data_IF_918661723896
#
_entry.id   IF_918661723896
#
_cell.length_a   1.000
_cell.length_b   1.000
_cell.length_c   1.000
_cell.angle_alpha   90.00
_cell.angle_beta   90.00
_cell.angle_gamma   90.00
#
_symmetry.space_group_name_H-M   'P 1'
#
loop_
_entity.id
_entity.type
_entity.pdbx_description
1 polymer ?
#
# COMPACT_ATOMS: atom_id res chain seq x y z
N UNK A 1 -15.15 -22.86 15.63
CA UNK A 1 -14.68 -21.20 16.14
C UNK A 1 -13.41 -21.43 15.82
N UNK A 2 -13.00 -20.94 15.41
CA UNK A 2 -11.50 -20.65 14.61
C UNK A 2 -11.13 -19.72 15.73
N UNK A 3 -10.36 -20.08 16.75
CA UNK A 3 -9.26 -19.24 17.50
C UNK A 3 -8.86 -18.00 16.58
N UNK A 4 -9.57 -16.58 17.18
CA UNK A 4 -8.90 -15.00 17.18
C UNK A 4 -7.42 -15.23 17.82
N UNK A 5 -6.32 -16.03 16.86
CA UNK A 5 -5.30 -15.99 17.21
C UNK A 5 -4.57 -14.30 17.75
N UNK A 6 -4.65 -13.82 19.24
CA UNK A 6 -4.57 -12.81 19.75
C UNK A 6 -2.91 -12.74 19.03
N UNK A 7 -2.69 -11.36 18.62
CA UNK A 7 -1.34 -11.25 18.06
C UNK A 7 -0.43 -10.83 18.97
N UNK A 8 0.72 -11.23 19.35
CA UNK A 8 1.52 -11.28 19.78
C UNK A 8 2.87 -10.56 20.06
N UNK A 9 2.82 -9.19 19.98
CA UNK A 9 3.35 -8.17 19.36
C UNK A 9 5.30 -9.08 19.86
N UNK A 10 5.93 -9.12 18.67
CA UNK A 10 7.48 -9.22 18.90
C UNK A 10 8.11 -7.84 18.92
N UNK A 11 7.59 -7.36 18.25
CA UNK A 11 8.58 -5.69 18.11
C UNK A 11 8.53 -4.84 19.23
N UNK A 12 9.31 -3.80 19.75
CA UNK A 12 8.61 -2.78 20.44
C UNK A 12 7.63 -2.09 19.81
N UNK A 13 8.19 -1.15 18.90
CA UNK A 13 6.68 -0.97 18.37
C UNK A 13 5.03 -1.40 18.59
N UNK A 14 4.98 -2.97 18.03
CA UNK A 14 3.98 -3.58 18.63
C UNK A 14 3.74 -3.40 20.20
N UNK A 15 4.30 -3.65 21.19
CA UNK A 15 4.32 -3.50 22.20
C UNK A 15 3.72 -2.29 22.69
N UNK A 16 4.17 -1.15 22.44
CA UNK A 16 3.71 0.29 22.22
C UNK A 16 2.46 -0.04 21.52
N UNK A 17 1.94 0.29 20.57
CA UNK A 17 0.95 -0.06 19.78
C UNK A 17 -0.34 -0.77 20.86
N UNK A 18 -0.19 -2.05 21.23
CA UNK A 18 -0.39 -2.71 22.22
C UNK A 18 -0.79 -2.04 23.12
N UNK A 19 0.02 -1.61 24.16
CA UNK A 19 0.18 -0.89 25.57
C UNK A 19 -1.25 0.37 24.65
N UNK A 20 -1.82 0.97 24.03
CA UNK A 20 -2.04 2.06 23.43
C UNK A 20 -1.10 3.56 23.82
N UNK A 21 0.15 2.79 23.81
CA UNK A 21 0.97 4.69 23.27
C UNK A 21 0.61 5.19 22.31
N UNK A 22 1.18 4.67 20.99
CA UNK A 22 0.94 4.74 20.13
C UNK A 22 -0.49 4.74 19.74
N UNK A 23 -1.42 5.56 19.20
CA UNK A 23 -3.17 5.72 18.52
C UNK A 23 -2.88 5.91 17.39
N UNK A 24 -1.92 6.93 17.06
CA UNK A 24 -2.20 6.97 15.57
C UNK A 24 -0.97 6.24 14.52
N UNK A 25 -1.09 6.24 13.33
CA UNK A 25 -0.58 6.29 11.98
C UNK A 25 0.65 7.07 11.91
N UNK A 26 0.16 8.56 11.74
CA UNK A 26 1.12 9.26 12.03
C UNK A 26 1.96 9.46 13.11
N UNK A 27 2.21 9.32 14.53
CA UNK A 27 2.96 9.25 15.19
C UNK A 27 4.37 8.37 14.70
N UNK A 28 3.75 7.25 14.24
CA UNK A 28 4.88 6.07 14.08
C UNK A 28 5.61 6.89 12.83
N UNK A 29 5.09 7.54 11.52
CA UNK A 29 5.62 8.00 11.19
C UNK A 29 6.59 9.28 11.48
N UNK A 30 6.36 9.95 12.12
CA UNK A 30 6.74 11.12 13.29
C UNK A 30 8.06 10.79 14.04
N UNK A 31 7.76 9.85 14.36
CA UNK A 31 9.22 9.10 15.40
C UNK A 31 9.78 8.38 14.52
N UNK A 32 9.82 8.24 13.19
CA UNK A 32 10.17 7.45 12.48
C UNK A 32 10.35 6.07 12.51
N UNK A 33 9.76 5.55 13.21
CA UNK A 33 9.73 3.84 13.23
C UNK A 33 9.27 3.13 12.21
N UNK A 34 9.99 1.94 12.14
CA UNK A 34 9.88 0.77 10.83
C UNK A 34 8.74 -0.20 11.30
N UNK A 35 7.58 -0.21 10.43
CA UNK A 35 7.11 -1.40 10.44
C UNK A 35 7.14 -2.54 10.00
N UNK A 36 6.79 -3.37 11.23
CA UNK A 36 7.69 -4.92 10.78
C UNK A 36 6.57 -5.87 10.79
N UNK A 37 6.15 -5.53 11.55
CA UNK A 37 4.92 -6.33 11.64
C UNK A 37 3.55 -6.23 11.01
N UNK A 38 2.65 -6.59 9.95
CA UNK A 38 1.49 -6.30 9.51
C UNK A 38 0.31 -6.05 10.06
N UNK A 39 -0.02 -6.33 11.27
CA UNK A 39 -1.13 -6.54 12.23
C UNK A 39 -1.04 -5.65 13.17
N UNK A 40 0.25 -4.69 12.80
CA UNK A 40 0.14 -2.92 13.53
C UNK A 40 -0.73 -2.29 12.71
N UNK A 41 -0.93 -2.42 11.48
CA UNK A 41 -1.31 -2.03 10.61
C UNK A 41 -2.94 -1.76 10.34
N UNK A 42 -3.14 -3.32 10.94
CA UNK A 42 -4.70 -3.75 10.72
C UNK A 42 -5.15 -3.10 11.91
N UNK A 43 -4.35 -2.79 13.09
CA UNK A 43 -4.82 -2.09 14.34
C UNK A 43 -5.29 -0.69 14.54
N UNK A 44 -4.11 -0.08 13.79
CA UNK A 44 -4.03 1.20 13.86
C UNK A 44 -4.91 2.15 12.45
N UNK A 45 -4.95 0.80 11.32
CA UNK A 45 -6.44 1.26 10.08
C UNK A 45 -7.10 0.08 9.90
N UNK A 46 -8.42 0.48 10.83
CA UNK A 46 -9.29 -0.52 10.44
C UNK A 46 -10.23 -0.84 8.37
N UNK A 47 -10.13 0.36 8.25
CA UNK A 47 -10.43 -0.13 6.90
C UNK A 47 -9.86 0.64 5.74
N UNK A 48 -8.94 -1.21 5.88
CA UNK A 48 -8.21 -1.10 4.58
C UNK A 48 -8.57 -2.04 3.43
N UNK A 49 -8.64 -1.45 2.33
CA UNK A 49 -8.97 -2.40 0.71
C UNK A 49 -7.79 -2.97 0.67
N UNK A 50 -8.26 -3.72 -0.20
CA UNK A 50 -6.85 -4.33 -1.10
C UNK A 50 -7.36 -4.54 -2.19
N UNK A 51 -6.59 -4.22 -3.16
CA UNK A 51 -7.23 -4.41 -4.68
C UNK A 51 -5.38 -5.41 -5.69
N UNK A 52 -6.18 -5.96 -6.10
CA UNK A 52 -4.71 -6.67 -7.28
C UNK A 52 -4.67 -6.02 -8.14
N UNK A 53 -3.77 -5.40 -8.76
CA UNK A 53 -3.30 -4.97 -9.67
C UNK A 53 -3.16 -5.79 -11.20
N UNK A 54 -1.81 -6.56 -10.66
CA UNK A 54 -1.71 -7.56 -11.53
C UNK A 54 -1.23 -8.99 -11.17
N UNK A 55 -1.73 -9.93 -11.96
CA UNK A 55 -0.92 -11.31 -11.90
C UNK A 55 -0.35 -11.59 -13.07
N UNK A 56 0.75 -12.31 -13.12
CA UNK A 56 1.81 -12.95 -13.94
C UNK A 56 2.60 -14.41 -13.59
N UNK A 57 2.69 -14.74 -14.44
CA UNK A 57 3.22 -16.30 -14.05
C UNK A 57 4.72 -15.94 -14.30
N UNK A 58 5.80 -16.59 -13.15
CA UNK A 58 7.34 -16.16 -13.90
C UNK A 58 8.14 -17.88 -13.90
N UNK A 59 8.68 -18.06 -14.40
CA UNK A 59 9.20 -19.44 -14.72
C UNK A 59 10.53 -19.61 -14.53
N UNK A 60 11.09 -20.32 -13.96
CA UNK A 60 12.61 -20.59 -14.11
C UNK A 60 12.87 -21.98 -15.27
N UNK A 61 13.96 -22.20 -15.74
CA UNK A 61 14.37 -23.48 -16.21
C UNK A 61 15.28 -23.99 -15.13
N UNK A 62 15.10 -25.36 -14.74
CA UNK A 62 15.84 -26.31 -14.12
C UNK A 62 16.40 -27.54 -15.03
N UNK A 63 17.48 -28.22 -14.99
CA UNK A 63 18.20 -29.01 -15.52
C UNK A 63 16.83 -30.94 -15.45
N UNK A 64 15.70 -30.34 -14.39
CA UNK A 64 14.49 -31.37 -14.08
C UNK A 64 13.21 -30.61 -14.65
N UNK A 65 13.37 -30.08 -15.31
CA UNK A 65 12.10 -29.11 -15.93
C UNK A 65 11.79 -27.21 -15.81
N UNK A 66 10.86 -27.26 -16.32
CA UNK A 66 10.39 -25.86 -15.72
C UNK A 66 9.61 -25.76 -14.44
N UNK A 67 9.87 -25.07 -13.60
CA UNK A 67 9.52 -24.32 -12.31
C UNK A 67 8.65 -22.90 -12.74
N UNK A 68 7.31 -22.86 -12.95
CA UNK A 68 6.50 -22.02 -12.51
C UNK A 68 5.87 -21.50 -11.08
N UNK A 69 5.84 -20.71 -10.93
CA UNK A 69 5.61 -19.52 -10.29
C UNK A 69 4.52 -18.45 -10.11
N UNK A 70 3.51 -17.79 -9.44
CA UNK A 70 2.96 -17.24 -9.47
C UNK A 70 3.67 -15.65 -8.95
N UNK A 71 3.77 -14.40 -9.73
CA UNK A 71 4.15 -13.29 -9.08
C UNK A 71 2.65 -12.63 -9.17
N UNK A 72 2.18 -11.66 -7.83
CA UNK A 72 1.31 -10.51 -7.65
C UNK A 72 1.50 -9.36 -7.00
N UNK A 73 1.03 -8.31 -7.92
CA UNK A 73 0.89 -7.46 -7.30
C UNK A 73 -0.28 -6.73 -6.52
N UNK A 74 -0.20 -6.05 -4.82
CA UNK A 74 -1.40 -5.62 -4.54
C UNK A 74 -1.09 -4.27 -3.81
N UNK A 75 -1.79 -3.76 -4.14
CA UNK A 75 -2.43 -2.19 -3.69
C UNK A 75 -3.11 -2.50 -2.25
N UNK A 76 -2.66 -1.35 -1.24
CA UNK A 76 -3.76 -1.73 -0.43
C UNK A 76 -3.60 -0.39 0.70
N UNK A 77 -4.97 0.54 0.35
CA UNK A 77 -4.92 1.49 0.88
C UNK A 77 -6.57 1.97 1.62
N UNK A 78 -6.63 3.04 2.29
CA UNK A 78 -8.06 3.41 2.90
C UNK A 78 -8.80 4.70 2.49
N UNK A 79 -7.81 4.68 0.87
CA UNK A 79 -8.68 6.22 0.19
C UNK A 79 -8.14 7.48 1.08
N UNK A 80 -7.97 7.49 1.57
CA UNK A 80 -7.86 8.52 3.21
C UNK A 80 -6.32 9.04 2.83
N UNK A 81 -6.10 8.54 1.89
CA UNK A 81 -4.37 9.20 1.72
C UNK A 81 -3.43 8.09 2.40
N UNK A 82 -3.70 6.70 2.72
CA UNK A 82 -2.71 5.54 2.93
C UNK A 82 -2.71 4.60 2.25
N UNK A 83 -1.83 4.70 1.25
CA UNK A 83 -1.20 3.78 -0.04
C UNK A 83 -0.15 2.61 0.49
N UNK A 84 -0.15 1.39 0.58
CA UNK A 84 1.00 0.92 0.60
C UNK A 84 0.97 -0.40 -1.12
N UNK A 85 2.13 -0.41 -1.74
CA UNK A 85 2.30 -1.59 -2.32
C UNK A 85 3.04 -2.53 -2.49
N UNK A 86 2.70 -3.91 -2.50
CA UNK A 86 3.30 -5.08 -1.83
C UNK A 86 3.56 -6.03 -3.46
N UNK A 87 4.53 -6.58 -3.53
CA UNK A 87 4.41 -7.99 -4.14
C UNK A 87 4.66 -9.26 -3.94
N UNK A 88 4.40 -10.37 -4.22
CA UNK A 88 4.75 -12.01 -3.90
C UNK A 88 4.38 -12.68 -4.96
N UNK A 89 5.35 -13.64 -4.64
CA UNK A 89 5.75 -14.94 -5.22
C UNK A 89 5.70 -16.02 -4.55
N UNK A 90 4.44 -17.01 -5.27
CA UNK A 90 4.45 -18.35 -4.56
C UNK A 90 3.91 -18.97 -5.64
N UNK A 91 3.69 -20.36 -5.45
CA UNK A 91 3.05 -21.80 -6.26
C UNK A 91 2.08 -21.74 -6.94
N UNK A 92 1.05 -21.41 -5.54
CA UNK A 92 -0.50 -21.46 -5.63
C UNK A 92 -0.63 -19.69 -5.61
N UNK A 93 -1.64 -19.30 -5.98
CA UNK A 93 -2.38 -17.68 -6.45
C UNK A 93 -2.41 -17.35 -5.09
N UNK A 94 -3.24 -17.71 -3.96
CA UNK A 94 -3.90 -17.54 -2.77
C UNK A 94 -2.31 -17.35 -1.84
N UNK A 95 -1.17 -17.91 -1.62
CA UNK A 95 -0.30 -17.93 -1.05
C UNK A 95 0.27 -16.58 -1.50
N UNK A 96 0.61 -16.08 -2.66
CA UNK A 96 0.84 -15.26 -3.57
C UNK A 96 0.33 -13.86 -2.84
N UNK A 97 -0.90 -14.11 -3.45
CA UNK A 97 -1.89 -12.58 -2.79
C UNK A 97 -2.03 -12.63 -1.57
N UNK A 98 -1.49 -13.44 -0.52
CA UNK A 98 -1.74 -13.22 1.26
C UNK A 98 -0.13 -12.70 1.23
N UNK A 99 1.31 -13.27 0.30
CA UNK A 99 2.30 -12.20 0.95
C UNK A 99 2.33 -11.47 0.30
N UNK A 100 1.60 -10.69 -0.69
CA UNK A 100 1.65 -9.76 -1.64
C UNK A 100 0.63 -8.03 -0.44
N UNK A 101 -0.45 -9.37 0.34
CA UNK A 101 -0.76 -8.10 1.06
C UNK A 101 0.33 -7.58 2.18
N UNK A 102 0.80 -8.73 2.92
CA UNK A 102 1.48 -8.62 3.76
C UNK A 102 2.59 -7.72 3.56
N UNK A 103 2.99 -7.85 2.12
CA UNK A 103 4.33 -6.77 2.01
C UNK A 103 3.71 -5.53 1.77
N UNK A 104 2.43 -5.18 1.73
CA UNK A 104 1.91 -3.99 1.14
C UNK A 104 1.27 -3.19 2.02
N UNK A 105 0.97 -4.08 3.38
CA UNK A 105 0.85 -3.77 4.52
C UNK A 105 1.92 -3.18 5.57
N UNK A 106 3.31 -3.39 5.08
CA UNK A 106 4.58 -3.24 6.00
C UNK A 106 4.72 -1.93 5.30
N UNK A 107 4.61 -1.21 3.88
CA UNK A 107 5.48 -0.77 2.56
C UNK A 107 3.91 0.51 2.71
N UNK A 108 3.27 0.54 3.82
CA UNK A 108 1.92 1.68 3.97
C UNK A 108 3.10 3.09 3.91
N UNK A 109 2.11 4.42 2.96
CA UNK A 109 3.07 5.77 2.98
C UNK A 109 1.85 6.53 2.88
N UNK A 110 2.03 7.47 3.83
CA UNK A 110 1.06 8.76 3.62
C UNK A 110 1.29 9.46 2.42
N UNK A 111 0.16 9.45 1.85
CA UNK A 111 -0.11 10.50 0.82
C UNK A 111 -0.38 12.00 1.29
N UNK A 112 -0.04 12.83 0.71
CA UNK A 112 -0.19 14.44 1.03
C UNK A 112 -1.58 14.85 -0.17
N UNK A 113 -2.48 15.08 0.24
CA UNK A 113 -3.98 15.41 -0.63
C UNK A 113 -3.97 17.05 -0.41
N UNK A 114 -4.12 17.90 -1.49
CA UNK A 114 -4.54 19.11 -1.77
C UNK A 114 -5.21 19.56 -2.45
N UNK A 115 -5.18 20.84 -3.01
CA UNK A 115 -5.84 21.32 -4.03
C UNK A 115 -4.65 22.68 -4.66
N UNK A 116 -3.78 21.68 -5.67
CA UNK A 116 -2.66 22.86 -6.31
C UNK A 116 -3.34 22.88 -7.08
N UNK A 117 -4.45 22.80 -8.20
CA UNK A 117 -4.80 23.62 -9.05
C UNK A 117 -5.10 24.89 -9.21
N UNK A 118 -4.54 25.73 -10.46
CA UNK A 118 -4.82 27.37 -10.27
C UNK A 118 -6.33 27.43 -10.35
N UNK A 119 -6.90 26.75 -11.22
CA UNK A 119 -8.98 27.00 -11.25
C UNK A 119 -9.40 26.36 -10.11
N UNK A 120 -8.88 25.95 -8.83
CA UNK A 120 -9.64 25.90 -7.88
C UNK A 120 -9.05 25.86 -6.14
N UNK A 121 -9.63 27.19 -5.81
CA UNK A 121 -9.27 27.57 -4.58
C UNK A 121 -9.85 26.97 -3.43
N UNK A 122 -10.47 25.59 -3.39
CA UNK A 122 -11.96 25.14 -2.47
C UNK A 122 -11.08 24.55 -1.16
N UNK A 123 -10.16 24.75 -0.88
CA UNK A 123 -9.23 24.29 -0.11
C UNK A 123 -9.33 22.62 0.74
N UNK A 124 -10.52 22.26 0.05
CA UNK A 124 -10.84 20.54 0.56
C UNK A 124 -9.44 19.93 -0.44
N UNK A 125 -9.17 18.40 0.03
CA UNK A 125 -8.35 17.77 -0.33
C UNK A 125 -8.73 16.51 -1.05
N UNK A 126 -8.67 17.53 -2.21
CA UNK A 126 -9.51 16.33 -3.26
C UNK A 126 -8.26 15.66 -4.96
N UNK A 127 -7.00 16.75 -4.75
CA UNK A 127 -6.02 16.08 -5.89
C UNK A 127 -4.83 16.54 -4.95
N UNK A 128 -3.56 16.28 -5.62
CA UNK A 128 -2.56 16.71 -5.37
C UNK A 128 -1.95 18.37 -4.72
N UNK A 129 -1.53 18.47 -4.01
CA UNK A 129 -1.14 19.91 -3.69
C UNK A 129 0.35 21.05 -4.60
N UNK A 130 0.56 19.80 -5.18
CA UNK A 130 1.94 20.33 -6.65
C UNK A 130 2.43 19.36 -7.49
N UNK A 131 2.52 19.53 -8.73
CA UNK A 131 2.63 18.62 -9.45
C UNK A 131 3.87 17.59 -9.05
N UNK A 132 4.06 16.89 -9.21
CA UNK A 132 4.96 15.72 -8.77
C UNK A 132 5.27 14.70 -10.14
N UNK A 133 6.82 14.68 -10.09
CA UNK A 133 7.17 13.49 -10.85
C UNK A 133 7.57 12.23 -10.23
N UNK A 134 7.28 11.21 -10.71
CA UNK A 134 8.16 9.57 -10.55
C UNK A 134 9.16 8.99 -11.22
N UNK A 135 10.00 8.21 -11.40
CA UNK A 135 10.49 7.77 -12.18
C UNK A 135 10.93 6.05 -11.59
N UNK A 136 10.06 5.07 -12.50
CA UNK A 136 10.83 3.50 -11.96
C UNK A 136 11.42 3.12 -13.30
N UNK A 137 12.73 2.90 -13.40
CA UNK A 137 13.84 2.55 -14.24
C UNK A 137 13.41 3.44 -15.84
N UNK A 138 12.91 2.83 -16.43
CA UNK A 138 12.59 4.07 -18.19
C UNK A 138 11.18 4.63 -17.89
N UNK A 139 10.60 4.06 -16.80
CA UNK A 139 9.35 4.69 -17.19
C UNK A 139 9.60 6.14 -16.13
N UNK A 140 8.54 6.83 -16.72
CA UNK A 140 8.52 8.48 -16.08
C UNK A 140 6.95 8.38 -15.70
N UNK A 141 6.10 8.92 -14.71
CA UNK A 141 5.19 9.57 -14.88
C UNK A 141 4.69 10.44 -14.55
N UNK A 142 4.24 11.59 -14.33
CA UNK A 142 3.49 13.02 -13.85
C UNK A 142 2.11 13.46 -13.31
N UNK A 143 2.12 13.49 -12.53
CA UNK A 143 0.99 13.76 -11.43
C UNK A 143 0.80 15.28 -11.93
N UNK A 144 -0.04 15.90 -12.95
CA UNK A 144 -0.57 17.31 -12.15
C UNK A 144 -1.93 17.22 -11.71
N UNK A 145 -2.01 18.34 -10.79
CA UNK A 145 -3.12 18.77 -9.70
C UNK A 145 -4.72 19.41 -10.72
N UNK A 146 -5.29 18.54 -10.96
CA UNK A 146 -6.81 18.49 -11.54
C UNK A 146 -7.99 19.69 -10.83
N UNK A 147 -8.47 20.37 -11.37
CA UNK A 147 -9.88 20.87 -10.61
C UNK A 147 -10.81 20.01 -10.51
N UNK A 148 -12.05 20.27 -9.63
CA UNK A 148 -12.77 19.14 -9.00
C UNK A 148 -13.46 19.20 -10.27
N UNK A 149 -14.36 17.79 -10.33
CA UNK A 149 -15.24 17.34 -11.41
C UNK A 149 -14.57 16.47 -13.09
N UNK A 150 -13.25 17.08 -12.85
CA UNK A 150 -12.61 16.04 -13.76
C UNK A 150 -12.52 14.20 -14.00
N UNK A 151 -12.57 14.12 -12.65
CA UNK A 151 -12.55 12.50 -12.54
C UNK A 151 -10.93 12.77 -12.64
N UNK A 152 -10.74 11.09 -12.65
CA UNK A 152 -9.51 10.54 -12.70
C UNK A 152 -8.93 10.11 -13.79
N UNK A 153 -8.66 11.31 -14.52
CA UNK A 153 -7.95 10.88 -16.40
C UNK A 153 -6.41 9.97 -16.35
N UNK A 154 -6.55 8.57 -15.72
CA UNK A 154 -5.39 7.95 -16.00
C UNK A 154 -5.93 6.49 -16.60
N UNK A 155 -5.02 5.67 -16.62
CA UNK A 155 -4.90 4.45 -17.34
C UNK A 155 -5.93 3.54 -16.15
N UNK A 156 -6.17 2.05 -16.58
CA UNK A 156 -7.01 1.31 -15.73
C UNK A 156 -6.34 1.01 -14.34
N UNK A 157 -5.06 0.70 -14.50
CA UNK A 157 -3.75 0.27 -13.62
C UNK A 157 -3.37 1.76 -12.45
N UNK A 158 -3.73 2.60 -12.98
CA UNK A 158 -3.44 3.95 -12.42
C UNK A 158 -4.67 4.39 -11.92
N UNK A 159 -5.95 4.31 -11.77
CA UNK A 159 -7.06 4.27 -11.53
C UNK A 159 -7.60 3.52 -10.00
#
# INVERSE_FOLDING_TARGET
>A
MAAESEWVPRTKLGRLVLEGKIVSIEEVFTYGYRIQEPEIVDRLIPNLKQEVLSMGIVQKQTDAGEQSRFRVIVAVGNEDGYVGVGSGKAKQIRLAVDKASMYAKLNITPVRRGCGSWECGCGKPHSVPFRVEGKCGSVRFEIIPGPRGLGLVANEMAK
#
